data_IF_040802493696
#
_entry.id   IF_040802493696
#
_cell.length_a   1.000
_cell.length_b   1.000
_cell.length_c   1.000
_cell.angle_alpha   90.00
_cell.angle_beta   90.00
_cell.angle_gamma   90.00
#
_symmetry.space_group_name_H-M   'P 1'
#
loop_
_entity.id
_entity.type
_entity.pdbx_description
1 polymer ?
#
# COMPACT_ATOMS: atom_id res chain seq x y z
N UNK A 1 1.42 59.38 4.53
CA UNK A 1 1.90 58.25 3.63
C UNK A 1 2.26 57.09 4.66
N UNK A 2 1.14 56.10 5.47
CA UNK A 2 1.47 55.58 6.82
C UNK A 2 1.59 53.79 5.78
N UNK A 3 3.21 53.67 6.21
CA UNK A 3 3.39 52.17 5.31
C UNK A 3 2.79 50.85 6.78
N UNK A 4 1.58 49.71 5.57
CA UNK A 4 0.99 48.77 6.48
C UNK A 4 2.44 47.86 6.57
N UNK A 5 3.12 47.95 7.83
CA UNK A 5 3.65 46.80 8.21
C UNK A 5 2.93 45.39 8.36
N UNK A 6 3.04 44.63 7.35
CA UNK A 6 2.62 43.33 6.87
C UNK A 6 3.01 42.85 7.81
N UNK A 7 1.91 42.19 8.94
CA UNK A 7 1.93 41.35 9.89
C UNK A 7 2.40 40.09 10.09
N UNK A 8 3.59 39.65 10.48
CA UNK A 8 4.56 38.21 10.62
C UNK A 8 3.62 37.38 11.06
N UNK A 9 3.19 36.63 10.42
CA UNK A 9 2.40 35.48 11.15
C UNK A 9 3.21 34.68 12.14
N UNK A 10 2.64 34.62 13.54
CA UNK A 10 3.55 34.49 14.83
C UNK A 10 3.14 33.09 15.03
N UNK A 11 3.85 31.88 14.14
CA UNK A 11 3.39 30.48 14.61
C UNK A 11 3.50 30.50 15.99
N UNK A 12 3.18 29.54 16.50
CA UNK A 12 3.59 28.73 18.16
C UNK A 12 5.19 28.36 17.65
N UNK A 13 6.27 28.61 18.50
CA UNK A 13 7.38 27.57 18.42
C UNK A 13 7.36 26.52 19.07
N UNK A 14 7.75 25.52 18.10
CA UNK A 14 7.48 23.64 18.29
C UNK A 14 8.56 23.28 19.74
N UNK A 15 8.21 22.99 20.89
CA UNK A 15 8.59 22.81 21.69
C UNK A 15 9.57 21.41 22.17
N UNK A 16 9.96 21.36 21.10
CA UNK A 16 10.48 19.84 20.88
C UNK A 16 11.69 18.82 21.71
N UNK A 17 12.00 19.80 22.95
CA UNK A 17 12.58 18.48 24.46
C UNK A 17 11.29 18.24 25.18
N UNK A 18 10.51 18.85 25.14
CA UNK A 18 9.02 18.85 25.91
C UNK A 18 7.97 17.74 24.76
N UNK A 19 7.97 17.58 23.74
CA UNK A 19 7.24 17.00 22.90
C UNK A 19 7.84 15.21 22.82
N UNK A 20 9.06 15.16 23.23
CA UNK A 20 10.11 14.22 23.32
C UNK A 20 9.90 13.30 24.33
N UNK A 21 9.82 14.68 25.82
CA UNK A 21 10.04 14.17 27.12
C UNK A 21 8.71 13.30 27.09
N UNK A 22 7.50 14.03 26.85
CA UNK A 22 6.01 13.26 27.15
C UNK A 22 5.88 12.20 25.90
N UNK A 23 6.29 11.89 25.19
CA UNK A 23 6.36 10.96 24.46
C UNK A 23 7.03 9.62 24.91
N UNK A 24 8.45 9.97 26.14
CA UNK A 24 8.62 8.56 26.59
C UNK A 24 7.46 8.41 28.35
N UNK A 25 6.68 9.59 28.07
CA UNK A 25 5.34 9.46 29.54
C UNK A 25 4.44 9.23 29.17
N UNK A 26 4.07 8.94 27.88
CA UNK A 26 2.96 8.79 27.05
C UNK A 26 2.04 7.37 27.98
N UNK A 27 0.97 7.83 28.29
CA UNK A 27 0.32 6.19 28.90
C UNK A 27 -0.36 6.04 27.37
N UNK A 28 -0.63 4.77 27.48
CA UNK A 28 -1.33 3.95 26.44
C UNK A 28 -3.13 4.04 26.43
N UNK A 29 -3.66 4.43 27.28
CA UNK A 29 -4.62 5.02 27.77
C UNK A 29 -5.34 6.24 26.50
N UNK A 30 -6.68 5.47 25.79
CA UNK A 30 -6.92 6.34 24.98
C UNK A 30 -6.97 7.95 24.95
N UNK A 31 -7.46 8.27 26.92
CA UNK A 31 -7.35 9.65 26.60
C UNK A 31 -6.17 10.66 27.33
N UNK A 32 -4.98 9.66 27.25
CA UNK A 32 -3.62 10.28 27.11
C UNK A 32 -3.02 10.39 25.55
N UNK A 33 -3.58 9.14 25.11
CA UNK A 33 -3.18 9.46 23.27
C UNK A 33 -3.77 10.86 22.40
N UNK A 34 -5.30 10.97 22.63
CA UNK A 34 -6.28 12.07 22.24
C UNK A 34 -5.68 13.01 23.10
N UNK A 35 -5.21 13.29 24.26
CA UNK A 35 -4.48 14.44 24.75
C UNK A 35 -3.46 14.69 23.89
N UNK A 36 -2.39 14.07 24.07
CA UNK A 36 -1.32 14.45 23.34
C UNK A 36 -1.66 15.25 21.93
N UNK A 37 -1.97 14.01 20.92
CA UNK A 37 -2.91 14.52 19.87
C UNK A 37 -3.35 16.10 19.71
N UNK A 38 -3.81 16.00 20.77
CA UNK A 38 -5.23 17.46 20.40
C UNK A 38 -3.72 18.65 20.92
N UNK A 39 -2.88 18.22 21.38
CA UNK A 39 -2.07 19.49 22.15
C UNK A 39 -0.78 19.26 20.83
N UNK A 40 -0.49 18.30 20.02
CA UNK A 40 -0.11 18.61 19.20
C UNK A 40 -0.29 19.18 17.94
N UNK A 41 -2.02 19.20 17.50
CA UNK A 41 -2.44 19.96 16.73
C UNK A 41 -2.37 21.71 16.73
N UNK A 42 -2.10 21.83 17.37
CA UNK A 42 -1.75 22.69 17.81
C UNK A 42 -0.27 23.37 16.56
N UNK A 43 0.14 22.53 16.91
CA UNK A 43 1.22 22.78 15.72
C UNK A 43 1.43 22.11 14.69
N UNK A 44 0.16 21.97 14.06
CA UNK A 44 0.24 21.60 12.74
C UNK A 44 0.74 22.23 11.60
N UNK A 45 0.81 23.65 11.85
CA UNK A 45 2.27 24.49 10.32
C UNK A 45 3.49 23.94 10.33
N UNK A 46 3.72 23.30 11.37
CA UNK A 46 4.92 22.56 11.39
C UNK A 46 5.06 21.24 11.36
N UNK A 47 4.12 20.84 10.43
CA UNK A 47 3.90 19.19 10.10
C UNK A 47 5.24 18.63 10.13
N UNK A 48 6.06 18.78 9.07
CA UNK A 48 7.45 18.11 8.85
C UNK A 48 8.50 18.02 10.04
N UNK A 49 8.51 19.15 11.03
CA UNK A 49 8.76 19.02 12.16
C UNK A 49 8.17 17.78 13.29
N UNK A 50 7.03 18.11 13.53
CA UNK A 50 6.18 16.79 14.27
C UNK A 50 6.78 15.74 13.94
N UNK A 51 6.49 15.30 12.57
CA UNK A 51 6.92 14.19 12.01
C UNK A 51 8.23 13.57 12.44
N UNK A 52 9.24 14.18 12.03
CA UNK A 52 10.75 14.47 12.15
C UNK A 52 11.11 13.66 13.49
N UNK A 53 9.89 14.76 14.56
CA UNK A 53 9.67 14.02 16.32
C UNK A 53 9.41 13.03 16.51
N UNK A 54 8.35 12.26 15.58
CA UNK A 54 7.71 11.35 16.20
C UNK A 54 8.91 10.16 15.24
N UNK A 55 9.48 10.47 13.97
CA UNK A 55 10.43 9.64 13.92
C UNK A 55 11.83 8.99 14.97
N UNK A 56 12.05 10.42 15.29
CA UNK A 56 13.29 9.99 16.45
C UNK A 56 12.52 9.54 17.88
N UNK A 57 11.73 9.74 18.20
CA UNK A 57 10.80 8.77 19.76
C UNK A 57 10.95 7.81 19.21
N UNK A 58 10.41 6.92 18.18
CA UNK A 58 10.18 5.70 17.41
C UNK A 58 11.34 4.97 17.53
N UNK A 59 12.44 5.18 16.69
CA UNK A 59 13.60 5.23 16.98
C UNK A 59 14.77 4.87 18.12
N UNK A 60 14.20 5.70 19.25
CA UNK A 60 14.47 5.77 20.73
C UNK A 60 14.48 4.02 21.42
N UNK A 61 15.67 3.51 21.19
CA UNK A 61 15.75 2.23 21.75
C UNK A 61 15.76 1.81 23.02
N UNK A 62 15.17 3.22 23.74
CA UNK A 62 14.56 3.23 25.23
C UNK A 62 13.57 2.26 25.22
N UNK A 63 12.37 2.44 24.33
CA UNK A 63 11.34 2.42 24.27
C UNK A 63 10.61 0.85 24.18
N UNK A 64 9.54 0.44 24.58
CA UNK A 64 9.13 -0.91 24.89
C UNK A 64 7.93 -0.53 23.40
N UNK A 65 7.97 -1.69 22.69
CA UNK A 65 6.93 -1.29 21.83
C UNK A 65 5.44 -0.98 21.94
N UNK A 66 5.00 -1.65 23.17
CA UNK A 66 3.22 -1.10 23.70
C UNK A 66 3.55 0.25 23.31
N UNK A 67 4.63 0.95 23.73
CA UNK A 67 4.94 2.45 24.23
C UNK A 67 5.46 3.09 22.31
N UNK A 68 6.10 2.49 21.46
CA UNK A 68 5.98 2.61 20.03
C UNK A 68 4.87 2.50 19.54
N UNK A 69 3.71 1.94 20.10
CA UNK A 69 2.31 1.52 19.41
C UNK A 69 1.19 3.10 20.20
N UNK A 70 1.60 3.21 21.22
CA UNK A 70 1.01 4.36 21.83
C UNK A 70 1.20 5.89 21.18
N UNK A 71 2.94 6.07 20.42
CA UNK A 71 3.01 6.56 19.39
C UNK A 71 2.66 7.08 18.58
N UNK A 72 2.84 5.76 17.68
CA UNK A 72 1.77 5.39 16.63
C UNK A 72 0.43 5.78 16.37
N UNK A 73 -0.11 5.62 17.69
CA UNK A 73 -1.71 6.01 17.59
C UNK A 73 -1.83 7.46 17.99
N UNK A 74 -1.09 8.12 18.97
CA UNK A 74 -1.01 9.22 18.49
C UNK A 74 -0.71 10.17 17.11
N UNK A 75 0.12 9.69 16.64
CA UNK A 75 0.55 9.91 15.26
C UNK A 75 -0.98 9.92 14.14
N UNK A 76 -2.07 8.53 14.26
CA UNK A 76 -2.81 8.43 13.72
C UNK A 76 -3.90 9.61 14.04
N UNK A 77 -4.01 9.93 15.18
CA UNK A 77 -4.76 10.55 16.02
C UNK A 77 -4.56 12.27 15.53
N UNK A 78 -3.50 12.51 15.48
CA UNK A 78 -2.94 13.97 15.35
C UNK A 78 -3.80 13.96 13.52
N UNK A 79 -3.22 12.80 12.62
CA UNK A 79 -3.47 13.03 11.38
C UNK A 79 -5.17 12.84 11.54
N UNK A 80 -6.14 12.01 11.62
CA UNK A 80 -7.26 11.93 11.70
C UNK A 80 -7.90 13.28 12.07
N UNK A 81 -7.35 14.34 13.32
CA UNK A 81 -8.35 15.65 13.19
C UNK A 81 -7.32 16.45 12.63
N UNK A 82 -6.04 16.41 11.81
CA UNK A 82 -5.59 18.00 10.99
C UNK A 82 -5.74 17.72 9.57
N UNK A 83 -6.26 16.57 8.94
CA UNK A 83 -6.59 16.35 8.01
C UNK A 83 -7.69 16.69 7.39
N UNK A 84 -8.43 17.70 7.55
CA UNK A 84 -9.61 18.11 6.81
C UNK A 84 -9.69 17.89 5.49
N UNK A 85 -11.01 18.19 4.61
CA UNK A 85 -11.21 17.73 3.14
C UNK A 85 -10.46 19.52 2.90
N UNK A 86 -10.43 19.93 3.11
CA UNK A 86 -10.28 21.46 2.67
C UNK A 86 -8.83 22.21 3.23
N UNK A 87 -7.88 21.73 3.12
CA UNK A 87 -6.43 22.11 4.15
C UNK A 87 -5.18 21.94 3.06
N UNK A 88 -4.60 23.01 2.98
CA UNK A 88 -3.24 23.23 2.89
C UNK A 88 -2.28 22.38 3.47
N UNK A 89 -2.61 22.67 4.93
CA UNK A 89 -1.87 21.76 5.93
C UNK A 89 -2.08 20.00 5.21
N UNK A 90 -2.62 19.48 4.56
CA UNK A 90 -2.91 18.52 4.03
C UNK A 90 -1.37 17.97 3.31
N UNK A 91 -0.87 18.94 2.51
CA UNK A 91 0.02 18.79 1.32
C UNK A 91 1.70 19.12 2.63
N UNK A 92 1.47 19.89 3.63
CA UNK A 92 2.89 19.71 4.81
C UNK A 92 2.75 18.47 5.34
N UNK A 93 1.65 17.60 6.43
CA UNK A 93 1.41 16.34 6.57
C UNK A 93 1.96 15.01 5.57
N UNK A 94 1.78 15.15 4.52
CA UNK A 94 1.79 14.19 3.75
C UNK A 94 3.21 13.68 3.11
N UNK A 95 4.39 15.19 3.21
CA UNK A 95 5.44 15.43 3.21
C UNK A 95 6.22 14.73 4.36
N UNK A 96 5.50 15.16 5.51
CA UNK A 96 6.34 14.49 6.83
C UNK A 96 5.94 13.07 7.05
N UNK A 97 4.93 12.72 6.63
CA UNK A 97 4.27 11.09 7.01
C UNK A 97 5.21 10.06 5.99
N UNK A 98 5.47 10.45 4.44
CA UNK A 98 6.31 9.30 4.35
C UNK A 98 7.11 9.31 5.17
N UNK A 99 8.11 10.40 5.30
CA UNK A 99 9.55 10.25 6.45
C UNK A 99 9.78 9.57 7.36
N UNK A 100 8.28 10.01 8.36
CA UNK A 100 8.10 8.79 9.67
C UNK A 100 7.63 7.45 9.33
N UNK A 101 6.81 7.06 7.98
CA UNK A 101 6.88 5.68 7.91
C UNK A 101 7.79 4.86 7.30
N UNK A 102 8.72 5.66 6.13
CA UNK A 102 9.79 4.92 5.87
C UNK A 102 10.86 4.33 7.19
N UNK A 103 11.00 5.55 8.21
CA UNK A 103 11.16 5.30 9.31
C UNK A 103 10.94 4.16 10.25
N UNK A 104 9.34 3.85 10.34
CA UNK A 104 8.88 2.92 10.97
C UNK A 104 8.80 1.84 10.57
N UNK A 105 8.80 1.84 9.15
CA UNK A 105 8.54 0.55 8.39
C UNK A 105 9.64 -0.70 8.67
N UNK A 106 11.12 -0.58 8.75
CA UNK A 106 11.74 -1.42 8.92
C UNK A 106 11.45 -1.85 10.67
N UNK A 107 11.40 -1.34 11.51
CA UNK A 107 10.87 -1.73 12.66
C UNK A 107 9.66 -2.91 12.70
N UNK A 108 8.65 -2.12 12.13
CA UNK A 108 7.32 -2.63 12.00
C UNK A 108 7.65 -3.99 11.77
N UNK A 109 8.46 -4.03 10.41
CA UNK A 109 8.57 -5.00 9.23
C UNK A 109 9.15 -7.01 10.48
N UNK A 110 9.96 -6.23 11.32
CA UNK A 110 10.52 -7.31 11.96
C UNK A 110 9.84 -7.83 13.39
N UNK A 111 8.81 -6.88 13.37
CA UNK A 111 7.77 -6.91 14.69
C UNK A 111 6.87 -8.88 14.18
N UNK A 112 6.21 -9.41 15.46
CA UNK A 112 5.72 -10.61 15.04
C UNK A 112 4.43 -9.88 14.71
N UNK A 113 3.68 -10.57 14.43
CA UNK A 113 2.24 -10.73 13.23
C UNK A 113 1.31 -10.10 14.33
N UNK A 114 1.63 -10.60 15.96
CA UNK A 114 0.24 -10.23 16.82
C UNK A 114 0.32 -8.64 17.05
N UNK A 115 1.81 -8.15 16.82
CA UNK A 115 1.73 -7.06 17.69
C UNK A 115 2.07 -5.97 16.01
N UNK A 116 2.09 -6.17 14.77
CA UNK A 116 2.12 -6.23 13.23
C UNK A 116 0.84 -5.41 13.09
N UNK A 117 0.05 -6.22 13.64
CA UNK A 117 -1.51 -6.21 12.95
C UNK A 117 -2.29 -4.88 13.83
N UNK A 118 -1.49 -4.35 14.73
CA UNK A 118 -2.35 -3.03 15.24
C UNK A 118 -1.91 -2.14 14.60
N UNK A 119 -0.39 -1.82 14.05
CA UNK A 119 0.04 -1.26 12.79
C UNK A 119 -0.98 -1.25 11.17
N UNK A 120 -0.82 -2.26 11.21
CA UNK A 120 -2.16 -2.64 10.05
C UNK A 120 -3.24 -1.89 9.93
N UNK A 121 -3.78 -2.13 11.11
CA UNK A 121 -5.23 -2.06 11.34
C UNK A 121 -5.16 -0.83 11.46
N UNK A 122 -4.48 0.37 11.53
CA UNK A 122 -4.27 2.02 11.58
C UNK A 122 -4.04 1.87 10.02
N UNK A 123 -3.70 1.71 9.13
CA UNK A 123 -3.24 1.40 7.50
C UNK A 123 -4.77 1.15 6.85
N UNK A 124 -5.54 0.55 7.81
CA UNK A 124 -7.10 -0.41 6.94
C UNK A 124 -7.95 0.97 7.31
N UNK A 125 -7.66 1.46 8.69
CA UNK A 125 -8.88 2.85 8.79
C UNK A 125 -8.06 4.08 8.05
N UNK A 126 -7.34 4.11 7.56
CA UNK A 126 -6.57 5.43 6.98
C UNK A 126 -7.40 5.69 5.80
N UNK A 127 -7.41 4.42 4.76
CA UNK A 127 -7.64 4.01 3.89
C UNK A 127 -9.68 3.68 3.67
N UNK A 128 -9.94 3.24 4.67
CA UNK A 128 -11.48 3.11 4.55
C UNK A 128 -11.97 4.81 4.98
N UNK A 129 -11.26 5.56 5.72
CA UNK A 129 -11.95 7.07 5.78
C UNK A 129 -11.41 7.58 4.48
N UNK A 130 -10.57 7.57 3.57
CA UNK A 130 -10.06 8.06 2.71
C UNK A 130 -9.04 9.16 2.70
N UNK A 131 -8.43 9.14 4.37
CA UNK A 131 -6.99 10.50 4.69
C UNK A 131 -6.02 10.25 3.98
N UNK A 132 -5.61 9.26 3.07
CA UNK A 132 -4.68 9.13 2.59
C UNK A 132 -5.14 8.48 1.16
N UNK A 133 -4.61 8.74 -0.13
CA UNK A 133 -4.46 8.04 -1.18
C UNK A 133 -4.46 6.48 -0.93
N UNK A 134 -5.20 5.80 -1.79
CA UNK A 134 -4.82 4.15 -2.10
C UNK A 134 -3.86 3.57 -2.39
N UNK A 135 -2.91 4.18 -2.81
CA UNK A 135 -1.55 3.94 -3.33
C UNK A 135 -0.82 4.15 -2.16
N UNK A 136 -0.90 4.95 -1.17
CA UNK A 136 0.33 4.83 0.06
C UNK A 136 -0.49 4.34 0.73
N UNK A 137 -1.72 3.91 0.68
CA UNK A 137 -1.97 2.42 1.58
C UNK A 137 -1.55 1.35 1.45
N UNK A 138 -1.39 0.93 0.63
CA UNK A 138 -0.78 -0.49 -0.45
C UNK A 138 0.61 -0.32 -0.15
N UNK A 139 1.03 1.14 -0.04
CA UNK A 139 2.53 0.63 -0.04
C UNK A 139 3.14 0.55 1.18
N UNK A 140 2.50 1.17 2.57
CA UNK A 140 2.63 1.07 3.83
C UNK A 140 2.64 -0.09 4.01
N UNK A 141 1.09 -0.60 3.65
CA UNK A 141 1.05 -2.51 3.89
C UNK A 141 1.82 -3.21 3.19
N UNK A 142 2.53 -2.86 2.48
CA UNK A 142 3.86 -3.61 1.75
C UNK A 142 5.18 -3.41 2.18
N UNK A 143 5.57 -2.57 2.91
CA UNK A 143 6.44 -2.21 3.67
C UNK A 143 6.91 -2.85 5.18
N UNK A 144 5.12 -3.01 5.26
CA UNK A 144 4.86 -3.38 7.11
C UNK A 144 4.99 -5.01 6.99
N UNK A 145 4.66 -5.48 5.75
CA UNK A 145 4.60 -7.11 5.18
C UNK A 145 6.20 -7.56 4.58
N UNK A 146 7.07 -6.77 4.70
CA UNK A 146 8.45 -7.03 3.75
C UNK A 146 8.47 -7.73 4.50
N UNK A 147 8.61 -9.23 4.75
CA UNK A 147 9.13 -10.24 5.59
C UNK A 147 10.50 -10.19 5.03
N UNK A 148 11.28 -9.35 6.65
CA UNK A 148 12.39 -9.34 7.14
C UNK A 148 12.74 -10.39 8.13
N UNK A 149 12.71 -11.65 7.95
CA UNK A 149 13.00 -12.93 8.54
C UNK A 149 11.98 -13.03 10.04
N UNK A 150 11.59 -13.91 9.17
CA UNK A 150 10.81 -15.49 10.41
C UNK A 150 11.10 -16.82 9.74
N UNK A 151 12.40 -17.09 10.25
CA UNK A 151 12.66 -18.67 9.45
C UNK A 151 11.51 -19.89 10.12
N UNK A 152 10.67 -19.63 10.47
CA UNK A 152 9.62 -20.49 10.79
C UNK A 152 8.83 -21.03 10.64
N UNK A 153 8.46 -20.24 9.32
CA UNK A 153 7.35 -20.08 8.28
C UNK A 153 7.68 -21.22 7.18
N UNK A 154 9.09 -21.53 7.12
CA UNK A 154 10.04 -22.28 6.32
C UNK A 154 9.47 -23.89 5.95
N UNK A 155 9.11 -24.19 6.88
CA UNK A 155 9.12 -25.64 6.57
C UNK A 155 7.22 -26.08 5.62
N UNK A 156 6.57 -25.46 6.02
CA UNK A 156 5.19 -25.21 5.30
C UNK A 156 5.33 -24.77 3.65
N UNK A 157 6.15 -23.23 3.92
CA UNK A 157 6.42 -22.15 2.67
C UNK A 157 7.33 -23.35 1.44
N UNK A 158 8.04 -24.34 1.63
CA UNK A 158 8.24 -25.31 0.42
C UNK A 158 7.78 -25.80 -0.32
N UNK A 159 6.67 -25.94 0.06
CA UNK A 159 5.46 -26.90 -1.47
C UNK A 159 4.86 -24.85 -1.85
N UNK A 160 4.55 -24.80 -1.07
CA UNK A 160 3.75 -23.34 -1.77
C UNK A 160 4.74 -22.38 -2.91
N UNK A 161 6.02 -21.85 -2.28
CA UNK A 161 7.09 -21.80 -3.30
C UNK A 161 7.62 -22.06 -4.74
N UNK A 162 7.16 -23.45 -4.94
CA UNK A 162 7.14 -23.95 -6.68
C UNK A 162 5.68 -23.31 -6.95
N UNK A 163 4.28 -23.37 -6.70
CA UNK A 163 3.30 -22.63 -6.93
C UNK A 163 3.10 -21.02 -7.40
N UNK A 164 3.75 -20.54 -5.91
CA UNK A 164 4.27 -19.09 -6.12
C UNK A 164 4.82 -18.56 -7.56
N UNK A 165 5.83 -19.65 -7.30
CA UNK A 165 7.14 -19.11 -8.87
C UNK A 165 6.73 -19.51 -9.95
N UNK A 166 6.03 -20.71 -9.89
CA UNK A 166 5.26 -20.57 -11.58
C UNK A 166 4.15 -19.40 -11.94
N UNK A 167 3.20 -19.50 -11.13
CA UNK A 167 2.27 -18.25 -11.18
C UNK A 167 3.16 -16.91 -11.69
N UNK A 168 3.72 -16.77 -11.00
CA UNK A 168 4.99 -14.86 -10.95
C UNK A 168 5.21 -15.33 -12.53
N UNK A 169 5.89 -16.50 -13.14
CA UNK A 169 6.53 -16.95 -14.27
C UNK A 169 5.50 -16.76 -15.35
N UNK A 170 4.27 -17.57 -15.17
CA UNK A 170 3.41 -17.07 -15.78
C UNK A 170 2.62 -15.67 -16.55
N UNK A 171 2.54 -15.49 -15.18
CA UNK A 171 2.64 -13.89 -15.10
C UNK A 171 3.11 -12.72 -15.80
N UNK A 172 4.68 -13.12 -15.48
CA UNK A 172 5.35 -12.45 -16.36
C UNK A 172 5.75 -13.05 -17.83
N UNK A 173 5.23 -14.11 -18.46
CA UNK A 173 5.31 -14.81 -19.44
C UNK A 173 4.02 -13.92 -20.39
N UNK A 174 2.54 -13.61 -19.62
CA UNK A 174 1.45 -13.37 -19.77
C UNK A 174 1.80 -11.49 -20.25
N UNK A 175 2.49 -11.50 -19.22
CA UNK A 175 2.85 -9.34 -19.68
C UNK A 175 3.88 -8.91 -20.78
N UNK A 176 4.39 -9.98 -20.80
CA UNK A 176 5.47 -9.77 -22.22
C UNK A 176 4.85 -10.24 -23.47
N UNK A 177 4.09 -11.22 -23.59
CA UNK A 177 2.77 -11.56 -24.73
C UNK A 177 2.03 -10.15 -25.02
N UNK A 178 1.18 -9.63 -23.64
CA UNK A 178 0.82 -8.37 -23.71
C UNK A 178 1.50 -7.03 -24.67
N UNK A 179 2.63 -6.90 -23.96
CA UNK A 179 3.71 -6.32 -24.83
C UNK A 179 3.90 -6.24 -25.98
N UNK A 180 4.67 -7.81 -26.38
CA UNK A 180 4.70 -8.16 -27.75
C UNK A 180 3.75 -7.76 -28.71
N UNK A 181 2.46 -8.08 -28.07
CA UNK A 181 1.10 -7.70 -29.04
C UNK A 181 0.62 -6.05 -29.46
N UNK A 182 1.10 -5.04 -28.23
CA UNK A 182 0.80 -4.01 -28.39
C UNK A 182 1.88 -3.01 -29.53
N UNK A 183 3.26 -3.69 -29.35
CA UNK A 183 4.09 -2.91 -30.65
C UNK A 183 3.68 -3.39 -32.26
N UNK A 184 3.78 -4.96 -32.30
CA UNK A 184 2.82 -5.27 -33.50
C UNK A 184 1.94 -4.37 -33.75
N UNK A 185 0.96 -4.12 -33.09
CA UNK A 185 -0.14 -3.12 -33.31
C UNK A 185 0.24 -1.70 -33.79
N UNK A 186 1.28 -1.39 -32.86
CA UNK A 186 1.67 -0.09 -33.15
C UNK A 186 2.42 -0.07 -34.20
N UNK A 187 3.12 -0.86 -34.88
CA UNK A 187 3.90 -1.13 -36.29
C UNK A 187 2.83 -1.03 -37.29
N UNK A 188 1.64 -2.27 -37.16
CA UNK A 188 0.54 -2.06 -37.97
C UNK A 188 0.02 -1.21 -38.28
N UNK A 189 -0.21 0.40 -37.42
CA UNK A 189 -1.09 1.03 -37.48
C UNK A 189 -0.01 2.07 -38.44
N UNK A 190 1.62 2.05 -37.66
CA UNK A 190 2.68 2.80 -38.37
C UNK A 190 2.27 3.22 -39.81
N UNK A 191 1.94 1.97 -40.50
CA UNK A 191 2.70 1.27 -41.30
C UNK A 191 0.99 1.27 -42.59
N UNK A 192 0.17 1.14 -41.64
CA UNK A 192 -1.41 1.42 -42.43
C UNK A 192 -1.52 2.95 -42.62
N UNK A 193 -1.14 4.07 -41.45
CA UNK A 193 -1.08 5.86 -41.83
C UNK A 193 -0.03 5.62 -43.04
N UNK A 194 0.97 5.04 -43.23
CA UNK A 194 1.93 5.40 -44.23
C UNK A 194 1.03 5.37 -45.67
N UNK A 195 0.14 3.57 -45.75
CA UNK A 195 -0.48 3.33 -46.97
C UNK A 195 -1.41 4.57 -47.22
N UNK A 196 -2.28 5.14 -46.28
CA UNK A 196 -3.05 5.95 -46.35
C UNK A 196 -2.50 7.61 -46.75
N UNK A 197 -1.25 7.29 -46.58
CA UNK A 197 -0.24 8.85 -47.05
C UNK A 197 -0.11 8.74 -48.39
N UNK A 198 0.36 7.73 -48.70
CA UNK A 198 0.56 7.49 -50.01
C UNK A 198 -0.10 6.71 -51.19
N UNK A 199 -1.35 6.68 -50.29
CA UNK A 199 -2.63 6.37 -51.19
C UNK A 199 -2.74 7.06 -52.79
N UNK A 200 -1.66 7.85 -53.64
CA UNK A 200 -2.13 8.19 -55.10
C UNK A 200 -0.42 7.92 -55.63
N UNK A 201 0.41 7.98 -54.67
CA UNK A 201 1.81 7.24 -55.40
C UNK A 201 1.94 5.99 -55.28
N UNK A 202 1.18 5.25 -54.40
CA UNK A 202 1.83 3.50 -54.88
C UNK A 202 0.90 3.26 -55.61
N UNK A 203 1.52 2.21 -56.89
CA UNK A 203 0.98 0.96 -57.36
C UNK A 203 -0.58 0.14 -56.46
N UNK A 204 -1.61 -0.17 -56.87
CA UNK A 204 -2.56 -1.08 -56.18
C UNK A 204 -1.55 -2.29 -55.62
N UNK A 205 -0.82 -3.17 -56.76
CA UNK A 205 -0.17 -4.19 -56.16
C UNK A 205 0.49 -4.02 -54.38
N UNK A 206 1.11 -2.83 -54.37
CA UNK A 206 1.69 -2.59 -53.35
C UNK A 206 1.51 -2.15 -52.11
N UNK A 207 0.06 -1.34 -52.54
CA UNK A 207 -0.63 -1.32 -51.51
C UNK A 207 -1.69 -2.35 -51.02
N UNK A 208 -1.81 -3.20 -51.63
CA UNK A 208 -1.99 -4.43 -51.35
C UNK A 208 -1.11 -5.64 -50.49
N UNK A 209 -0.44 -5.75 -50.89
CA UNK A 209 1.09 -6.25 -50.05
C UNK A 209 1.19 -5.79 -48.79
N UNK A 210 1.06 -4.06 -48.58
CA UNK A 210 1.44 -3.74 -47.46
C UNK A 210 0.30 -4.03 -46.11
N UNK A 211 -1.05 -3.90 -47.17
CA UNK A 211 -2.16 -3.50 -46.08
C UNK A 211 -2.16 -5.31 -45.51
N UNK A 212 -1.88 -6.50 -46.43
CA UNK A 212 -1.73 -7.61 -46.23
C UNK A 212 -1.03 -7.97 -45.38
N UNK A 213 0.21 -7.56 -44.83
CA UNK A 213 1.14 -7.43 -43.66
C UNK A 213 0.80 -6.63 -42.45
N UNK A 214 0.16 -5.53 -42.56
CA UNK A 214 -0.81 -4.98 -41.92
C UNK A 214 -1.83 -5.76 -40.78
N UNK A 215 -2.43 -6.45 -41.46
CA UNK A 215 -3.91 -7.74 -41.19
C UNK A 215 -2.79 -8.71 -40.60
N UNK A 216 -1.54 -9.49 -41.00
CA UNK A 216 -1.45 -10.53 -40.24
C UNK A 216 -0.59 -10.24 -38.86
N UNK A 217 -0.04 -9.01 -38.98
CA UNK A 217 0.30 -8.34 -38.00
C UNK A 217 -0.56 -8.12 -36.79
N UNK A 218 -1.83 -7.46 -37.27
CA UNK A 218 -2.75 -7.09 -36.35
C UNK A 218 -3.34 -8.32 -35.95
N UNK A 219 -3.47 -9.60 -36.43
CA UNK A 219 -3.86 -10.94 -35.88
C UNK A 219 -2.79 -11.86 -35.40
N UNK A 220 -1.86 -11.63 -35.36
CA UNK A 220 -0.38 -12.04 -34.60
C UNK A 220 -0.83 -11.22 -33.63
N UNK A 221 -1.47 -10.37 -33.25
CA UNK A 221 -1.41 -9.29 -31.72
C UNK A 221 -2.16 -9.76 -31.23
N UNK A 222 -3.37 -9.85 -31.83
CA UNK A 222 -4.89 -10.55 -30.84
C UNK A 222 -4.58 -12.01 -30.92
N UNK A 223 -4.06 -12.86 -31.80
CA UNK A 223 -3.74 -13.83 -31.00
C UNK A 223 -2.70 -14.25 -29.31
N UNK A 224 -1.82 -13.35 -29.33
CA UNK A 224 -0.66 -13.28 -28.11
C UNK A 224 -1.52 -12.51 -26.94
N UNK A 225 -2.37 -11.39 -27.55
CA UNK A 225 -3.15 -10.80 -26.23
C UNK A 225 -4.38 -12.10 -25.67
N UNK A 226 -4.96 -12.42 -26.70
CA UNK A 226 -5.91 -13.90 -26.39
C UNK A 226 -4.73 -14.41 -25.86
N UNK A 227 -4.22 -15.16 -25.93
CA UNK A 227 -2.87 -16.28 -25.16
C UNK A 227 -2.32 -15.77 -23.66
N UNK A 228 -2.44 -14.35 -23.66
CA UNK A 228 -1.67 -13.97 -22.45
C UNK A 228 -3.04 -13.65 -21.38
N UNK A 229 -4.37 -13.60 -22.38
CA UNK A 229 -5.66 -13.28 -21.28
C UNK A 229 -6.06 -14.74 -20.87
N UNK A 230 -5.66 -15.60 -21.77
CA UNK A 230 -6.01 -17.15 -21.23
C UNK A 230 -5.03 -17.57 -19.87
N UNK A 231 -4.21 -17.67 -19.53
CA UNK A 231 -3.35 -17.41 -18.89
C UNK A 231 -3.58 -16.77 -17.37
N UNK A 232 -3.40 -14.85 -17.36
CA UNK A 232 -3.96 -14.39 -16.54
C UNK A 232 -5.21 -14.68 -16.36
N UNK A 233 -6.25 -15.54 -16.72
CA UNK A 233 -7.54 -16.17 -16.09
C UNK A 233 -7.27 -16.91 -15.39
N UNK A 234 -6.54 -17.85 -15.70
CA UNK A 234 -5.87 -19.48 -15.08
C UNK A 234 -5.60 -19.03 -13.47
N UNK A 235 -4.82 -17.72 -13.92
CA UNK A 235 -3.92 -17.60 -12.40
C UNK A 235 -4.98 -16.74 -11.39
N UNK A 236 -5.91 -15.77 -12.02
CA UNK A 236 -7.03 -15.46 -11.16
C UNK A 236 -8.02 -16.62 -10.68
N UNK A 237 -8.32 -17.64 -11.18
CA UNK A 237 -8.85 -18.50 -11.02
C UNK A 237 -8.52 -19.52 -10.05
N UNK A 238 -6.75 -19.31 -9.71
CA UNK A 238 -6.13 -20.33 -8.62
C UNK A 238 -6.22 -19.40 -7.82
N UNK A 239 -6.10 -18.15 -7.83
CA UNK A 239 -6.01 -17.44 -6.31
C UNK A 239 -7.48 -17.11 -6.03
N UNK A 240 -8.48 -17.02 -6.51
CA UNK A 240 -9.78 -17.44 -5.97
C UNK A 240 -9.82 -18.57 -5.43
N UNK A 241 -9.37 -19.65 -6.26
CA UNK A 241 -9.68 -20.98 -5.26
C UNK A 241 -8.99 -21.06 -4.05
N UNK A 242 -7.52 -20.31 -3.56
CA UNK A 242 -6.55 -20.65 -2.53
C UNK A 242 -7.24 -19.28 -2.01
N UNK A 243 -8.63 -18.66 -2.37
CA UNK A 243 -8.85 -17.58 -1.29
C UNK A 243 -10.24 -18.75 -0.83
N UNK A 244 -10.87 -19.46 -1.58
CA UNK A 244 -11.93 -20.23 -1.01
C UNK A 244 -11.74 -20.87 0.19
N UNK A 245 -10.18 -21.43 -0.27
CA UNK A 245 -9.80 -22.70 0.40
C UNK A 245 -9.41 -22.11 1.99
N UNK A 246 -9.08 -20.98 1.86
CA UNK A 246 -8.72 -20.33 3.55
C UNK A 246 -9.47 -19.73 4.01
N UNK A 247 -10.64 -19.13 3.42
CA UNK A 247 -12.24 -18.79 3.79
C UNK A 247 -12.79 -20.11 4.52
N UNK A 248 -12.66 -21.20 3.71
CA UNK A 248 -13.50 -22.90 4.40
C UNK A 248 -12.46 -22.90 6.12
N UNK A 249 -11.27 -23.13 5.68
CA UNK A 249 -10.18 -23.54 7.21
C UNK A 249 -10.43 -22.37 7.68
N UNK A 250 -10.73 -21.27 7.59
CA UNK A 250 -11.35 -19.65 8.85
C UNK A 250 -12.50 -20.22 9.51
N UNK A 251 -13.21 -20.47 8.59
CA UNK A 251 -14.86 -20.96 9.05
C UNK A 251 -14.80 -22.63 10.09
N UNK A 252 -14.41 -23.44 9.62
CA UNK A 252 -13.61 -24.47 10.29
C UNK A 252 -13.44 -24.31 11.24
N UNK A 253 -12.42 -23.33 11.73
CA UNK A 253 -11.53 -23.01 12.76
C UNK A 253 -12.65 -22.51 14.00
N UNK A 254 -13.29 -21.70 13.29
CA UNK A 254 -14.48 -20.91 14.10
C UNK A 254 -15.30 -21.89 14.28
N UNK A 255 -15.64 -22.40 13.93
CA UNK A 255 -16.86 -23.53 13.85
C UNK A 255 -16.53 -24.84 15.22
N UNK A 256 -15.63 -24.77 15.30
CA UNK A 256 -14.54 -25.76 16.21
C UNK A 256 -13.87 -25.19 17.53
N UNK A 257 -13.37 -23.81 17.13
CA UNK A 257 -13.79 -23.29 18.59
C UNK A 257 -14.94 -23.07 19.27
N UNK A 258 -16.17 -22.68 18.68
CA UNK A 258 -17.38 -22.82 18.93
C UNK A 258 -17.87 -23.93 20.08
N UNK A 259 -17.76 -25.13 19.38
CA UNK A 259 -17.85 -26.52 20.00
C UNK A 259 -16.85 -26.59 21.00
N UNK A 260 -15.78 -26.62 21.10
CA UNK A 260 -15.07 -26.40 22.22
C UNK A 260 -15.63 -25.76 23.50
N UNK A 261 -16.08 -24.41 23.31
CA UNK A 261 -16.71 -23.55 24.68
C UNK A 261 -17.85 -24.41 24.94
N UNK A 262 -18.77 -25.16 24.15
CA UNK A 262 -20.24 -25.33 23.85
C UNK A 262 -19.67 -26.75 24.97
N UNK A 263 -18.77 -27.59 25.22
CA UNK A 263 -18.12 -28.40 26.11
C UNK A 263 -17.70 -28.55 27.05
N UNK A 264 -17.03 -27.19 27.26
CA UNK A 264 -16.97 -26.55 28.58
C UNK A 264 -17.94 -26.38 29.75
N UNK A 265 -19.04 -26.10 29.09
CA UNK A 265 -19.89 -25.48 30.20
C UNK A 265 -21.26 -26.23 30.17
N UNK A 266 -20.94 -27.71 29.49
CA UNK A 266 -21.69 -29.26 30.07
C UNK A 266 -21.31 -30.09 31.00
N UNK A 267 -19.53 -29.60 31.33
CA UNK A 267 -18.99 -30.49 32.19
C UNK A 267 -18.43 -30.01 33.51
N UNK A 268 -19.33 -28.81 33.59
CA UNK A 268 -19.58 -27.91 34.68
C UNK A 268 -20.64 -27.97 35.88
N UNK A 269 -21.69 -28.88 35.18
CA UNK A 269 -23.27 -29.67 35.41
C UNK A 269 -22.75 -31.00 36.32
#
# INVERSE_FOLDING_TARGET
MKEHSKSKENYPVVPTERILRNFRQLSHQNDSIAQMASWLSFYRSSGETLCSLFGEAFVDKSLKDDERLAIFYVFHELVARTITADDESKKFFMIGYEQFLLTAAPIIARMDLKNKSHYLQVVRLWQQSSKFPQEICERLRLLFNSNSGNQDTQRELSSLDKKDKKMTLDLIKSLNRIKEGYELVMKADEEEQNIIKEIDTLSQEVKNSKLKTCIEQYKESLDLVTDATIILSQCLQSELKCFDDIKKHLEELSTKNRDMYQSEDQSNK
#
